data_IF_541757449752
#
_entry.id   IF_541757449752
#
_cell.length_a   1.000
_cell.length_b   1.000
_cell.length_c   1.000
_cell.angle_alpha   90.00
_cell.angle_beta   90.00
_cell.angle_gamma   90.00
#
_symmetry.space_group_name_H-M   'P 1'
#
loop_
_entity.id
_entity.type
_entity.pdbx_description
1 polymer ?
#
# COMPACT_ATOMS: atom_id res chain seq x y z
N UNK A 1 -4.50 -62.92 22.75
CA UNK A 1 -4.08 -63.98 23.52
C UNK A 1 -3.03 -64.09 24.74
N UNK A 2 -3.07 -63.74 25.79
CA UNK A 2 -2.10 -64.02 26.65
C UNK A 2 -0.80 -63.71 26.95
N UNK A 3 -0.45 -62.53 27.50
CA UNK A 3 0.57 -62.15 29.04
C UNK A 3 1.30 -62.96 28.94
N UNK A 4 2.48 -62.53 28.89
CA UNK A 4 3.47 -62.78 30.35
C UNK A 4 4.34 -61.35 30.87
N UNK A 5 3.81 -61.44 32.03
CA UNK A 5 4.29 -60.43 32.72
C UNK A 5 5.45 -60.79 33.97
N UNK A 6 6.06 -59.84 34.26
CA UNK A 6 6.73 -59.23 35.73
C UNK A 6 8.42 -60.21 36.01
N UNK A 7 8.72 -58.95 36.35
CA UNK A 7 10.30 -58.55 37.11
C UNK A 7 10.83 -59.43 38.05
N UNK A 8 11.95 -59.65 37.95
CA UNK A 8 12.80 -58.93 39.37
C UNK A 8 14.59 -59.47 38.91
N UNK A 9 15.19 -58.64 39.34
CA UNK A 9 16.19 -59.21 40.03
C UNK A 9 17.28 -58.02 40.29
N UNK A 10 17.65 -57.39 41.47
CA UNK A 10 18.39 -56.17 42.11
C UNK A 10 19.61 -56.78 41.76
N UNK A 11 20.47 -56.12 41.36
CA UNK A 11 22.41 -56.57 42.08
C UNK A 11 22.87 -55.36 41.96
N UNK A 12 22.94 -54.33 43.04
CA UNK A 12 23.86 -54.10 43.80
C UNK A 12 25.13 -54.06 43.82
N UNK A 13 26.36 -53.52 42.74
CA UNK A 13 27.16 -53.69 42.95
C UNK A 13 28.36 -52.38 42.97
N UNK A 14 28.84 -52.14 43.56
CA UNK A 14 29.95 -50.59 44.04
C UNK A 14 30.75 -50.93 43.37
N UNK A 15 31.04 -49.73 41.96
CA UNK A 15 32.75 -49.40 42.26
C UNK A 15 33.16 -48.36 41.61
N UNK A 16 33.54 -47.28 42.91
CA UNK A 16 34.68 -46.55 42.89
C UNK A 16 35.11 -45.42 42.12
N UNK A 17 34.93 -44.12 42.88
CA UNK A 17 35.07 -42.66 42.39
C UNK A 17 36.87 -42.82 42.30
N UNK A 18 36.77 -42.03 41.17
CA UNK A 18 38.30 -41.28 40.44
C UNK A 18 37.88 -40.17 40.26
N UNK A 19 38.46 -38.84 40.85
CA UNK A 19 37.90 -37.25 40.95
C UNK A 19 39.52 -37.50 40.35
N UNK A 20 39.75 -37.47 38.78
CA UNK A 20 40.85 -36.24 37.93
C UNK A 20 40.39 -34.61 37.87
N UNK A 21 40.75 -34.55 39.12
CA UNK A 21 41.06 -32.80 39.00
C UNK A 21 41.91 -32.20 38.12
N UNK A 22 41.32 -31.54 36.64
CA UNK A 22 41.67 -30.61 35.54
C UNK A 22 41.48 -29.46 36.11
N UNK A 23 42.81 -28.68 37.24
CA UNK A 23 42.75 -26.96 37.35
C UNK A 23 43.23 -26.64 35.90
N UNK A 24 42.11 -25.89 35.43
CA UNK A 24 43.21 -24.62 34.23
C UNK A 24 42.54 -23.89 35.17
N UNK A 25 43.52 -23.08 35.12
CA UNK A 25 43.76 -21.33 35.54
C UNK A 25 43.67 -20.91 34.06
N UNK A 26 42.64 -20.79 33.63
CA UNK A 26 42.67 -18.80 32.87
C UNK A 26 41.97 -18.38 33.68
N UNK A 27 42.81 -16.92 33.49
CA UNK A 27 42.52 -15.77 33.69
C UNK A 27 41.29 -15.34 33.48
N UNK A 28 40.70 -15.15 34.53
CA UNK A 28 39.44 -13.73 34.90
C UNK A 28 39.88 -12.98 34.69
N UNK A 29 39.58 -12.11 33.60
CA UNK A 29 39.39 -10.77 33.95
C UNK A 29 38.53 -10.90 32.35
N UNK A 30 37.60 -11.50 32.18
CA UNK A 30 36.25 -10.71 31.21
C UNK A 30 35.80 -9.58 31.98
N UNK A 31 36.08 -8.15 31.96
CA UNK A 31 35.21 -7.31 32.30
C UNK A 31 33.72 -7.20 31.63
N UNK A 32 32.47 -7.84 32.27
CA UNK A 32 31.61 -7.11 31.65
C UNK A 32 31.33 -5.52 31.63
N UNK A 33 31.40 -5.78 30.38
CA UNK A 33 31.04 -4.43 29.68
C UNK A 33 29.78 -4.20 29.86
N UNK A 34 29.46 -3.61 30.40
CA UNK A 34 27.57 -2.98 31.04
C UNK A 34 27.48 -2.20 29.80
N UNK A 35 27.37 -2.01 28.60
CA UNK A 35 26.98 -0.84 27.81
C UNK A 35 26.46 -1.44 26.07
N UNK A 36 26.07 -2.51 26.17
CA UNK A 36 24.97 -2.93 24.74
C UNK A 36 23.46 -1.87 25.23
N UNK A 37 23.94 -1.06 25.18
CA UNK A 37 22.21 -0.31 25.32
C UNK A 37 21.23 -1.01 24.58
N UNK A 38 20.10 -1.16 24.95
CA UNK A 38 19.42 -1.98 24.25
C UNK A 38 18.77 -1.43 23.10
N UNK A 39 18.88 -1.83 22.11
CA UNK A 39 18.95 -1.23 20.26
C UNK A 39 17.31 -0.75 20.31
N UNK A 40 17.32 0.66 20.82
CA UNK A 40 16.07 1.52 20.80
C UNK A 40 15.59 1.31 19.31
N UNK A 41 14.58 0.13 19.54
CA UNK A 41 14.01 0.25 17.93
C UNK A 41 12.67 1.12 17.72
N UNK A 42 13.82 2.06 16.83
CA UNK A 42 13.05 3.26 15.88
C UNK A 42 11.39 3.11 15.55
N UNK A 43 10.74 3.88 15.47
CA UNK A 43 10.05 4.02 14.70
C UNK A 43 9.80 3.52 13.23
N UNK A 44 9.11 3.07 12.27
CA UNK A 44 9.81 3.25 10.70
C UNK A 44 8.62 3.49 10.09
N UNK A 45 8.97 4.40 8.59
CA UNK A 45 7.75 4.84 7.82
C UNK A 45 7.55 3.36 6.92
N UNK A 46 6.17 3.26 6.51
CA UNK A 46 5.64 2.36 5.52
C UNK A 46 4.97 3.03 4.69
N UNK A 47 5.52 3.10 3.50
CA UNK A 47 4.64 3.24 2.24
C UNK A 47 3.69 2.84 1.65
N UNK A 48 2.33 3.47 1.24
CA UNK A 48 1.67 3.08 0.71
C UNK A 48 1.49 3.20 -0.62
N UNK A 49 2.62 4.07 -1.12
CA UNK A 49 2.84 4.15 -2.69
C UNK A 49 4.33 3.50 -3.28
N UNK A 50 4.02 3.17 -4.59
CA UNK A 50 5.69 2.63 -4.71
C UNK A 50 6.27 3.30 -6.34
N UNK A 51 5.12 3.77 -7.09
CA UNK A 51 5.68 4.78 -8.63
C UNK A 51 5.95 6.31 -8.30
N UNK A 52 6.88 6.97 -7.65
CA UNK A 52 7.47 7.82 -7.32
C UNK A 52 8.27 8.30 -8.43
N UNK A 53 8.14 9.85 -9.32
CA UNK A 53 8.83 9.86 -10.13
C UNK A 53 9.12 11.42 -9.68
N UNK A 54 9.80 12.30 -10.92
CA UNK A 54 9.71 13.91 -10.75
C UNK A 54 8.46 14.32 -10.99
N UNK A 55 8.02 15.55 -9.94
CA UNK A 55 6.56 15.73 -10.06
C UNK A 55 5.82 16.09 -9.18
N UNK A 56 4.68 16.18 -8.72
CA UNK A 56 3.87 16.33 -7.37
C UNK A 56 3.35 14.92 -7.23
N UNK A 57 3.52 14.26 -6.00
CA UNK A 57 2.92 12.64 -5.82
C UNK A 57 2.16 13.05 -4.73
N UNK A 58 1.19 12.39 -4.42
CA UNK A 58 0.26 12.08 -2.93
C UNK A 58 0.96 11.29 -2.40
N UNK A 59 1.87 12.10 -1.40
CA UNK A 59 2.82 10.70 -0.49
C UNK A 59 2.01 10.29 0.36
N UNK A 60 1.38 8.56 0.45
CA UNK A 60 0.76 8.06 1.35
C UNK A 60 1.81 7.30 1.63
N UNK A 61 1.57 7.17 3.60
CA UNK A 61 2.47 6.29 4.67
C UNK A 61 1.86 6.63 5.66
N UNK A 62 1.98 5.30 6.45
CA UNK A 62 1.75 4.79 8.01
C UNK A 62 3.46 5.35 9.14
N UNK A 63 2.76 5.34 9.96
CA UNK A 63 3.78 5.25 10.79
C UNK A 63 3.90 4.14 11.79
N UNK A 64 4.98 2.89 12.28
CA UNK A 64 4.98 2.26 13.00
C UNK A 64 5.77 2.16 14.07
N UNK A 65 5.39 1.89 15.45
CA UNK A 65 5.98 2.48 16.46
C UNK A 65 6.51 0.55 16.63
N UNK A 66 7.40 0.15 17.11
CA UNK A 66 7.91 -1.06 17.85
C UNK A 66 7.34 -1.33 19.29
N UNK A 67 6.23 -2.56 18.92
CA UNK A 67 5.73 -2.44 20.38
C UNK A 67 4.55 -2.01 20.78
N UNK A 68 4.15 -0.82 20.08
CA UNK A 68 2.31 -0.26 19.70
C UNK A 68 2.13 -0.14 18.95
N UNK A 69 2.63 -0.27 17.31
CA UNK A 69 1.77 -0.50 16.23
C UNK A 69 1.22 0.46 15.45
N UNK A 70 0.25 0.93 14.90
CA UNK A 70 -0.09 2.59 13.83
C UNK A 70 0.05 3.41 15.06
N UNK A 71 1.03 4.42 14.51
CA UNK A 71 0.58 5.84 15.33
C UNK A 71 -0.17 6.77 14.43
N UNK A 72 -0.94 7.16 15.40
CA UNK A 72 -2.05 8.00 14.99
C UNK A 72 -2.41 9.21 15.72
N UNK A 73 -1.84 10.70 14.95
CA UNK A 73 -1.62 11.48 15.49
C UNK A 73 -1.90 12.87 14.97
N UNK A 74 -3.02 13.80 15.14
CA UNK A 74 -3.50 14.15 14.60
C UNK A 74 -2.61 15.40 13.48
N UNK A 75 -1.38 15.61 14.16
CA UNK A 75 -0.40 16.62 13.74
C UNK A 75 0.91 15.90 13.39
N UNK A 76 1.35 15.15 12.39
CA UNK A 76 2.49 15.06 11.38
C UNK A 76 3.27 16.21 10.52
N UNK A 77 4.26 15.82 10.79
CA UNK A 77 5.49 16.98 10.28
C UNK A 77 6.12 15.98 9.41
N UNK A 78 6.12 16.85 7.69
CA UNK A 78 6.94 16.05 6.59
C UNK A 78 8.32 16.79 5.87
N UNK A 79 9.28 16.17 6.15
CA UNK A 79 10.19 16.98 5.83
C UNK A 79 10.61 16.02 4.57
N UNK A 80 11.70 16.79 3.27
CA UNK A 80 11.98 15.61 2.16
C UNK A 80 13.44 16.21 2.20
N UNK A 81 14.00 15.32 1.80
CA UNK A 81 15.80 15.72 2.00
C UNK A 81 16.70 14.86 0.35
N UNK A 82 17.22 15.70 -0.57
CA UNK A 82 17.04 15.00 -1.61
C UNK A 82 19.24 14.97 -1.38
N UNK A 83 19.30 13.75 -1.65
CA UNK A 83 20.81 12.70 -1.67
C UNK A 83 21.85 13.48 -2.80
N UNK A 84 22.71 14.76 -3.05
CA UNK A 84 23.41 15.30 -4.18
C UNK A 84 24.13 14.66 -4.16
N UNK A 85 25.46 13.82 -3.02
CA UNK A 85 25.99 13.08 -2.67
C UNK A 85 25.76 12.51 -1.71
N UNK A 86 25.88 11.12 -1.26
CA UNK A 86 25.29 10.12 -0.15
C UNK A 86 25.64 10.48 0.96
N UNK A 87 26.45 11.47 1.35
CA UNK A 87 26.54 12.03 2.87
C UNK A 87 25.94 13.21 2.78
N UNK A 88 25.67 13.99 2.42
CA UNK A 88 25.04 15.45 2.28
C UNK A 88 23.50 15.85 1.89
N UNK A 89 22.15 15.07 2.91
CA UNK A 89 20.88 15.91 2.80
C UNK A 89 20.83 16.72 2.90
N UNK A 90 20.01 17.61 1.76
CA UNK A 90 20.01 18.87 1.13
C UNK A 90 18.37 18.89 1.90
N UNK A 91 17.67 19.37 2.79
CA UNK A 91 16.62 19.83 3.29
C UNK A 91 15.37 20.75 1.96
N UNK A 92 14.32 19.86 1.29
CA UNK A 92 13.76 20.48 -0.27
C UNK A 92 12.60 21.14 0.42
N UNK A 93 11.66 20.43 1.48
CA UNK A 93 10.42 20.34 1.56
C UNK A 93 10.14 20.42 3.19
N UNK A 94 8.85 21.35 3.80
CA UNK A 94 8.37 20.98 5.35
C UNK A 94 6.64 21.05 4.97
N UNK A 95 6.34 20.23 5.46
CA UNK A 95 5.02 19.81 4.98
C UNK A 95 4.31 19.42 6.15
N UNK A 96 2.95 19.55 6.12
CA UNK A 96 2.19 18.78 7.15
C UNK A 96 1.48 17.21 6.65
N UNK A 97 1.45 16.61 7.23
CA UNK A 97 0.77 15.35 6.45
C UNK A 97 -0.45 15.27 7.40
N UNK A 98 -1.70 14.47 6.82
CA UNK A 98 -3.17 14.41 7.07
C UNK A 98 -3.60 13.18 7.38
N UNK A 99 -3.97 12.80 8.43
CA UNK A 99 -4.77 11.29 8.77
C UNK A 99 -5.84 11.41 7.92
N UNK A 100 -5.64 10.32 6.97
CA UNK A 100 -6.36 9.51 5.87
C UNK A 100 -7.09 8.27 6.78
N UNK A 101 -8.15 8.50 7.55
CA UNK A 101 -9.22 6.92 8.38
C UNK A 101 -9.70 6.14 7.30
N UNK A 102 -9.54 4.71 7.27
CA UNK A 102 -9.61 4.21 6.36
C UNK A 102 -11.31 3.51 6.28
N UNK A 103 -12.37 3.13 6.10
CA UNK A 103 -13.63 2.62 6.27
C UNK A 103 -13.42 1.43 7.14
N UNK A 104 -12.76 0.93 6.87
CA UNK A 104 -12.52 -0.73 8.37
C UNK A 104 -12.22 -0.26 9.03
N UNK A 105 -12.31 -0.35 10.43
CA UNK A 105 -12.03 -0.47 11.15
C UNK A 105 -11.15 0.93 12.07
N UNK A 106 -10.10 0.82 12.70
CA UNK A 106 -9.57 1.86 13.00
C UNK A 106 -8.21 2.13 12.34
N UNK A 107 -8.05 1.30 11.01
CA UNK A 107 -6.78 1.58 10.31
C UNK A 107 -6.95 3.21 9.32
N UNK A 108 -5.41 3.20 9.06
CA UNK A 108 -5.14 4.59 7.93
C UNK A 108 -3.67 4.69 7.81
N UNK A 109 -3.75 5.69 6.38
CA UNK A 109 -2.11 6.67 6.24
C UNK A 109 -2.32 8.08 6.50
N UNK A 110 -1.07 8.65 6.58
CA UNK A 110 -0.92 9.76 6.46
C UNK A 110 -0.39 10.30 5.19
N UNK A 111 -1.24 11.37 4.47
CA UNK A 111 -1.26 11.82 3.29
C UNK A 111 -0.69 13.49 3.42
N UNK A 112 0.33 13.58 1.76
CA UNK A 112 0.85 14.57 1.57
C UNK A 112 0.76 14.89 0.36
N UNK A 113 0.93 15.94 -0.41
CA UNK A 113 1.30 16.59 -1.77
C UNK A 113 2.48 16.94 -1.96
N UNK A 114 3.72 16.13 -2.23
CA UNK A 114 4.92 16.71 -2.13
C UNK A 114 5.78 16.78 -3.74
N UNK A 115 6.07 17.65 -3.54
CA UNK A 115 7.26 17.47 -4.81
C UNK A 115 8.62 16.99 -5.13
N UNK A 116 9.10 16.23 -6.33
CA UNK A 116 10.35 15.95 -6.33
C UNK A 116 10.67 16.38 -7.95
N UNK A 117 11.77 17.29 -7.35
CA UNK A 117 12.54 17.95 -8.84
C UNK A 117 13.19 17.73 -9.70
N UNK A 118 14.35 16.17 -8.98
CA UNK A 118 15.18 15.52 -9.43
C UNK A 118 15.14 14.42 -9.32
N UNK A 119 15.26 13.22 -10.12
CA UNK A 119 15.41 11.90 -10.37
C UNK A 119 16.33 11.28 -8.65
N UNK A 120 16.69 10.58 -8.87
CA UNK A 120 17.49 10.14 -7.60
C UNK A 120 16.84 9.36 -5.99
N UNK A 121 17.87 9.57 -5.03
CA UNK A 121 17.52 9.37 -3.62
C UNK A 121 17.37 10.02 -2.70
N UNK A 122 16.14 10.19 -2.24
CA UNK A 122 15.37 11.25 -1.58
C UNK A 122 15.19 10.63 -0.17
N UNK A 123 15.54 11.28 0.75
CA UNK A 123 14.59 11.16 1.96
C UNK A 123 13.72 11.55 2.91
N UNK A 124 12.66 10.76 3.33
CA UNK A 124 11.71 11.40 4.03
C UNK A 124 11.56 11.29 5.25
N UNK A 125 11.87 12.73 6.48
CA UNK A 125 11.42 12.47 8.15
C UNK A 125 9.89 12.48 8.26
N UNK A 126 9.90 12.18 9.21
CA UNK A 126 8.42 12.63 9.87
C UNK A 126 8.46 12.33 11.50
N UNK A 127 8.57 13.85 12.09
CA UNK A 127 8.15 13.94 13.75
C UNK A 127 6.17 14.11 13.70
N UNK A 128 6.67 13.47 15.07
CA UNK A 128 5.46 13.22 15.63
C UNK A 128 5.55 12.94 17.02
N UNK A 129 4.08 13.29 17.89
CA UNK A 129 4.24 13.04 19.55
C UNK A 129 4.04 11.29 19.53
N UNK A 130 4.59 10.91 20.18
CA UNK A 130 4.43 9.80 20.98
C UNK A 130 3.36 9.72 22.48
N UNK A 131 2.36 8.35 22.51
CA UNK A 131 1.61 8.43 23.47
C UNK A 131 1.60 9.08 24.67
N UNK A 132 3.13 9.10 25.00
CA UNK A 132 3.81 10.42 26.46
C UNK A 132 4.07 11.77 25.79
N UNK A 133 3.59 11.79 24.77
CA UNK A 133 4.04 13.51 24.52
C UNK A 133 5.21 13.48 23.82
N UNK A 134 6.02 12.84 23.88
CA UNK A 134 7.70 13.27 23.59
C UNK A 134 7.90 12.98 21.97
N UNK A 135 8.14 14.41 22.02
CA UNK A 135 8.63 14.22 20.03
C UNK A 135 9.62 13.45 20.05
N UNK A 136 9.01 12.42 18.61
CA UNK A 136 9.92 11.67 18.21
C UNK A 136 10.02 12.12 16.53
N UNK A 137 11.33 11.31 15.71
CA UNK A 137 11.60 11.52 14.88
C UNK A 137 11.88 10.29 14.05
N UNK A 138 11.89 9.80 12.84
CA UNK A 138 11.96 8.94 12.04
C UNK A 138 11.92 9.50 10.51
N UNK A 139 13.05 8.23 10.14
CA UNK A 139 13.23 8.69 8.40
C UNK A 139 13.35 7.25 7.37
N UNK A 140 13.13 7.51 6.31
CA UNK A 140 13.00 6.40 5.03
C UNK A 140 13.79 6.97 4.21
N UNK A 141 14.18 6.22 3.21
CA UNK A 141 14.89 6.67 2.12
C UNK A 141 13.69 5.44 0.92
N UNK A 142 13.61 6.81 -0.04
CA UNK A 142 12.70 6.31 -1.59
C UNK A 142 14.19 6.45 -2.53
N UNK A 143 13.60 5.68 -3.64
CA UNK A 143 14.27 6.10 -4.93
C UNK A 143 13.19 6.79 -5.91
N UNK A 144 13.45 8.11 -6.67
CA UNK A 144 12.40 8.60 -7.27
C UNK A 144 13.13 8.73 -8.74
N UNK A 145 12.34 7.88 -9.27
CA UNK A 145 12.58 7.88 -10.91
C UNK A 145 12.77 9.10 -12.20
N UNK A 146 13.10 9.36 -13.16
CA UNK A 146 12.82 10.65 -14.17
C UNK A 146 11.32 10.56 -14.39
N UNK A 147 10.77 9.39 -14.52
CA UNK A 147 9.07 9.19 -14.89
C UNK A 147 8.53 8.10 -14.22
N UNK A 148 7.39 8.24 -14.21
CA UNK A 148 6.42 7.60 -13.10
C UNK A 148 6.32 6.10 -14.22
N UNK A 149 6.25 4.58 -13.90
CA UNK A 149 5.58 3.44 -14.64
C UNK A 149 4.18 3.35 -14.78
N UNK A 150 3.31 3.75 -14.13
CA UNK A 150 2.12 4.21 -14.41
C UNK A 150 1.77 5.82 -14.56
N UNK A 151 1.07 5.78 -15.63
CA UNK A 151 0.27 7.60 -16.45
C UNK A 151 0.19 8.27 -15.39
N UNK A 152 0.79 9.51 -15.92
CA UNK A 152 0.83 10.41 -15.22
C UNK A 152 -0.05 11.75 -15.29
N UNK A 153 -0.52 12.36 -14.28
CA UNK A 153 -1.58 13.74 -14.31
C UNK A 153 -0.83 14.65 -16.07
N UNK A 154 -2.00 14.91 -16.33
CA UNK A 154 -1.76 15.36 -18.23
C UNK A 154 -1.09 14.51 -19.04
N UNK A 155 -1.23 13.68 -18.59
CA UNK A 155 -1.27 11.82 -20.03
C UNK A 155 -2.30 12.03 -20.42
N UNK A 156 -2.59 11.50 -21.99
CA UNK A 156 -3.78 10.30 -22.14
C UNK A 156 -3.90 9.22 -21.55
N UNK A 157 -4.67 8.47 -21.11
CA UNK A 157 -5.49 7.59 -20.73
C UNK A 157 -5.38 6.72 -21.96
N UNK A 158 -4.92 5.34 -21.56
CA UNK A 158 -4.74 4.10 -22.32
C UNK A 158 -6.26 4.05 -22.74
N UNK A 159 -6.88 3.99 -23.95
CA UNK A 159 -8.02 3.43 -24.67
C UNK A 159 -8.81 1.92 -24.16
N UNK A 160 -8.52 0.99 -23.06
CA UNK A 160 -8.17 0.03 -22.76
C UNK A 160 -9.48 -0.53 -23.02
N UNK A 161 -9.78 -1.85 -23.93
CA UNK A 161 -10.65 -2.50 -23.80
C UNK A 161 -11.24 -3.42 -23.08
N UNK A 162 -11.45 -3.12 -21.44
CA UNK A 162 -11.94 -3.97 -20.72
C UNK A 162 -13.27 -4.66 -20.89
N UNK A 163 -13.20 -5.82 -20.03
CA UNK A 163 -15.08 -6.38 -20.51
C UNK A 163 -15.96 -5.68 -19.48
N UNK A 164 -16.96 -5.87 -20.14
CA UNK A 164 -18.10 -4.78 -20.25
C UNK A 164 -19.46 -6.27 -19.68
N UNK A 165 -20.24 -5.87 -19.10
CA UNK A 165 -21.70 -6.72 -18.57
C UNK A 165 -22.22 -7.00 -19.52
N UNK A 166 -22.52 -6.12 -20.90
CA UNK A 166 -22.52 -6.15 -21.99
C UNK A 166 -22.31 -7.36 -22.87
N UNK A 167 -20.64 -8.00 -23.02
CA UNK A 167 -20.18 -8.62 -23.11
C UNK A 167 -20.04 -9.69 -22.48
N UNK A 168 -19.87 -9.96 -21.06
CA UNK A 168 -20.43 -11.32 -20.32
C UNK A 168 -21.29 -10.77 -19.28
N UNK A 169 -23.04 -12.00 -19.83
CA UNK A 169 -23.74 -11.57 -18.60
C UNK A 169 -23.75 -12.05 -17.24
N UNK A 170 -22.57 -12.46 -17.05
CA UNK A 170 -22.30 -12.86 -15.51
C UNK A 170 -20.93 -12.22 -15.09
N UNK A 171 -21.30 -10.92 -13.95
CA UNK A 171 -20.16 -10.39 -13.97
C UNK A 171 -19.16 -11.16 -12.81
N UNK A 172 -19.47 -12.43 -12.34
CA UNK A 172 -18.61 -13.28 -11.98
C UNK A 172 -17.23 -13.36 -12.54
N UNK A 173 -17.75 -13.57 -13.78
CA UNK A 173 -16.40 -13.59 -15.12
C UNK A 173 -15.71 -12.58 -14.84
N UNK A 174 -16.32 -11.02 -14.87
CA UNK A 174 -15.53 -10.11 -15.04
C UNK A 174 -14.59 -9.76 -13.31
N UNK A 175 -15.44 -9.85 -12.36
CA UNK A 175 -14.63 -9.45 -11.18
C UNK A 175 -14.57 -10.43 -10.28
N UNK A 176 -13.77 -10.25 -9.33
CA UNK A 176 -13.32 -10.89 -8.13
C UNK A 176 -14.42 -10.41 -6.44
N UNK A 177 -15.20 -9.55 -7.08
CA UNK A 177 -15.78 -8.98 -5.98
C UNK A 177 -17.25 -9.76 -5.60
N UNK A 178 -17.22 -10.24 -4.80
CA UNK A 178 -18.72 -10.96 -3.96
C UNK A 178 -19.64 -10.66 -4.36
N UNK A 179 -19.92 -9.05 -4.39
CA UNK A 179 -20.91 -8.31 -4.79
C UNK A 179 -20.93 -7.09 -5.75
N UNK A 180 -21.39 -7.91 -6.68
CA UNK A 180 -20.11 -6.79 -8.35
C UNK A 180 -21.20 -5.69 -8.10
N UNK A 181 -21.02 -4.55 -8.20
CA UNK A 181 -21.98 -3.13 -8.61
C UNK A 181 -21.39 -3.19 -10.66
N UNK A 182 -23.03 -3.65 -10.80
CA UNK A 182 -23.21 -3.86 -12.77
C UNK A 182 -22.94 -2.19 -13.06
N UNK A 183 -23.14 -1.00 -12.17
CA UNK A 183 -22.80 0.43 -13.10
C UNK A 183 -21.38 0.20 -13.35
N UNK A 184 -20.46 -0.16 -12.87
CA UNK A 184 -19.14 -0.11 -12.76
C UNK A 184 -18.54 -0.83 -14.34
N UNK A 185 -19.11 -1.79 -14.55
CA UNK A 185 -18.95 -2.19 -15.96
C UNK A 185 -19.68 -2.18 -17.01
N UNK A 186 -20.49 -1.03 -17.27
CA UNK A 186 -21.23 -0.37 -18.46
C UNK A 186 -20.47 -0.17 -19.39
N UNK A 187 -19.38 0.69 -18.91
CA UNK A 187 -18.59 1.42 -20.01
C UNK A 187 -17.04 0.63 -20.02
N UNK A 188 -16.30 0.52 -21.16
CA UNK A 188 -15.16 0.32 -21.43
C UNK A 188 -14.39 1.58 -21.17
N UNK A 189 -12.96 1.07 -20.56
CA UNK A 189 -12.17 2.96 -20.42
C UNK A 189 -12.02 3.62 -22.38
N UNK A 190 -12.02 2.73 -23.15
CA UNK A 190 -11.86 2.90 -25.07
C UNK A 190 -13.53 3.65 -25.41
N UNK A 191 -14.93 3.39 -24.33
CA UNK A 191 -16.06 3.73 -24.91
C UNK A 191 -16.05 4.69 -24.12
N UNK A 192 -15.74 5.05 -22.84
CA UNK A 192 -16.25 6.56 -22.13
C UNK A 192 -14.64 7.51 -23.00
N UNK A 193 -13.61 7.15 -23.25
CA UNK A 193 -12.92 8.07 -23.94
C UNK A 193 -13.42 8.69 -25.54
N UNK A 194 -13.99 7.64 -26.16
CA UNK A 194 -14.66 7.66 -27.33
C UNK A 194 -16.04 8.73 -27.34
N UNK A 195 -16.66 8.28 -26.58
CA UNK A 195 -17.70 9.44 -25.97
C UNK A 195 -17.33 10.62 -25.52
N UNK A 196 -16.48 11.04 -25.30
CA UNK A 196 -16.26 12.07 -24.33
C UNK A 196 -16.86 12.22 -23.03
N UNK A 197 -16.64 11.37 -22.60
CA UNK A 197 -16.96 11.07 -21.06
C UNK A 197 -15.45 11.05 -20.26
N UNK A 198 -16.16 11.98 -18.94
CA UNK A 198 -15.53 12.02 -17.63
C UNK A 198 -15.32 10.61 -17.20
N UNK A 199 -14.69 10.02 -16.48
CA UNK A 199 -14.55 9.00 -15.82
C UNK A 199 -13.56 8.91 -14.59
N UNK A 200 -13.66 7.94 -13.58
CA UNK A 200 -13.08 7.48 -12.67
C UNK A 200 -12.99 6.20 -12.76
N UNK A 201 -11.62 5.77 -12.92
CA UNK A 201 -11.67 4.56 -13.66
C UNK A 201 -10.61 4.05 -12.18
N UNK A 202 -11.50 2.58 -11.60
CA UNK A 202 -10.83 1.80 -10.68
C UNK A 202 -10.10 0.70 -11.07
N UNK A 203 -8.97 0.25 -10.77
CA UNK A 203 -7.70 -0.94 -10.93
C UNK A 203 -8.39 -1.30 -9.80
N UNK A 204 -8.34 -2.39 -9.74
CA UNK A 204 -8.03 -3.42 -8.34
C UNK A 204 -8.83 -5.02 -8.16
N UNK A 205 -8.45 -5.96 -7.46
CA UNK A 205 -8.94 -7.15 -7.32
C UNK A 205 -9.38 -7.26 -5.60
N UNK A 206 -10.94 -7.02 -5.49
CA UNK A 206 -11.25 -7.14 -4.47
C UNK A 206 -11.28 -8.45 -3.48
N UNK A 207 -11.06 -9.73 -4.10
CA UNK A 207 -10.67 -10.77 -3.44
C UNK A 207 -9.36 -11.00 -3.33
N UNK A 208 -8.35 -10.66 -4.42
CA UNK A 208 -7.20 -11.49 -4.55
C UNK A 208 -6.18 -9.85 -4.41
N UNK A 209 -6.58 -8.80 -3.88
CA UNK A 209 -5.61 -7.70 -3.94
C UNK A 209 -4.44 -7.75 -3.13
N UNK A 210 -3.41 -8.08 -2.91
CA UNK A 210 -2.42 -7.66 -2.67
C UNK A 210 -1.90 -6.86 -1.34
N UNK A 211 -2.12 -5.73 -1.73
CA UNK A 211 -2.40 -4.53 -0.40
C UNK A 211 -3.40 -4.80 0.47
N UNK A 212 -4.44 -5.41 -0.05
CA UNK A 212 -5.77 -6.02 0.95
C UNK A 212 -6.19 -4.37 1.16
N UNK A 213 -6.35 -3.53 0.26
CA UNK A 213 -7.32 -2.33 0.13
C UNK A 213 -8.26 -2.32 -1.02
N UNK A 214 -8.20 -3.15 -2.22
CA UNK A 214 -8.84 -3.08 -3.00
C UNK A 214 -10.41 -3.28 -2.73
N UNK A 215 -10.79 -4.16 -1.97
CA UNK A 215 -12.07 -4.01 -1.48
C UNK A 215 -12.81 -3.23 -0.85
N UNK A 216 -12.15 -2.06 -0.09
CA UNK A 216 -12.69 -0.81 1.12
C UNK A 216 -12.48 -0.20 -0.12
N UNK A 217 -11.76 -0.11 -1.58
CA UNK A 217 -11.86 1.39 -2.26
C UNK A 217 -13.05 0.79 -3.29
N UNK A 218 -13.43 -0.76 -3.41
CA UNK A 218 -14.92 -0.67 -4.40
C UNK A 218 -16.49 0.13 -3.45
N UNK A 219 -16.01 0.00 -2.19
CA UNK A 219 -17.11 0.80 -1.69
C UNK A 219 -16.76 2.00 -1.47
N UNK A 220 -15.75 2.56 -1.23
CA UNK A 220 -15.70 3.88 -1.60
C UNK A 220 -16.00 4.40 -2.66
N UNK A 221 -15.86 3.80 -3.63
CA UNK A 221 -15.91 4.12 -5.19
C UNK A 221 -17.71 3.93 -5.46
N UNK A 222 -18.56 2.79 -5.00
CA UNK A 222 -20.12 2.90 -5.09
C UNK A 222 -20.62 4.13 -4.05
N UNK A 223 -20.20 4.69 -3.22
CA UNK A 223 -20.47 5.96 -2.81
C UNK A 223 -20.85 7.13 -3.16
N UNK A 224 -19.38 7.54 -4.08
CA UNK A 224 -18.90 8.46 -5.25
C UNK A 224 -19.87 8.51 -5.95
N UNK A 225 -20.06 7.19 -6.84
CA UNK A 225 -21.11 6.96 -7.91
C UNK A 225 -22.31 7.57 -7.42
N UNK A 226 -23.13 7.16 -6.46
CA UNK A 226 -24.18 7.53 -5.70
C UNK A 226 -24.51 8.58 -5.61
N UNK A 227 -22.99 9.83 -5.60
CA UNK A 227 -23.31 11.13 -5.45
C UNK A 227 -23.24 12.12 -6.71
N UNK A 228 -21.88 11.08 -7.83
CA UNK A 228 -21.47 12.12 -9.13
C UNK A 228 -21.28 11.19 -9.84
N UNK A 229 -22.89 10.21 -10.22
CA UNK A 229 -22.70 9.06 -11.89
C UNK A 229 -24.04 9.95 -12.67
N UNK A 230 -24.45 11.31 -12.55
CA UNK A 230 -24.76 12.29 -13.54
C UNK A 230 -23.54 12.90 -14.20
N UNK A 231 -22.29 13.18 -13.36
CA UNK A 231 -21.60 14.06 -14.18
C UNK A 231 -20.14 12.92 -14.51
N UNK A 232 -19.86 11.52 -13.84
CA UNK A 232 -19.08 10.88 -14.06
C UNK A 232 -19.22 9.28 -14.27
N UNK A 233 -18.43 8.58 -15.44
CA UNK A 233 -18.78 7.38 -15.44
C UNK A 233 -17.45 6.30 -14.60
N UNK A 234 -18.28 5.26 -13.89
CA UNK A 234 -17.34 4.87 -13.12
C UNK A 234 -17.06 3.69 -13.36
N UNK A 235 -16.08 3.11 -13.81
CA UNK A 235 -15.15 1.87 -14.25
C UNK A 235 -14.48 1.43 -13.66
N UNK A 236 -14.99 0.02 -13.14
CA UNK A 236 -13.80 -1.47 -12.53
C UNK A 236 -13.40 -2.08 -13.79
N UNK A 237 -12.11 -2.23 -13.19
CA UNK A 237 -11.07 -3.27 -14.12
C UNK A 237 -10.33 -4.14 -13.20
N UNK A 238 -10.86 -4.83 -13.15
CA UNK A 238 -10.24 -6.39 -12.20
C UNK A 238 -8.70 -6.26 -12.82
N UNK A 239 -8.04 -6.67 -11.66
CA UNK A 239 -6.64 -7.00 -12.07
C UNK A 239 -6.53 -8.62 -13.09
N UNK A 240 -7.39 -9.35 -12.99
CA UNK A 240 -6.99 -10.19 -13.55
C UNK A 240 -8.19 -10.65 -14.40
N UNK A 241 -8.06 -10.90 -15.67
CA UNK A 241 -8.89 -11.75 -16.76
C UNK A 241 -9.86 -12.36 -16.60
N UNK A 242 -9.20 -13.68 -15.76
CA UNK A 242 -9.77 -14.97 -14.99
C UNK A 242 -10.27 -15.03 -13.70
N UNK A 243 -11.25 -14.27 -12.84
CA UNK A 243 -11.69 -14.23 -11.65
C UNK A 243 -12.01 -15.76 -11.29
N UNK A 244 -13.00 -16.57 -12.02
CA UNK A 244 -13.39 -17.72 -11.91
C UNK A 244 -12.57 -19.18 -12.06
N UNK A 245 -11.49 -18.62 -12.59
CA UNK A 245 -10.31 -19.82 -12.84
C UNK A 245 -9.23 -19.98 -11.47
N UNK A 246 -9.02 -18.82 -10.83
CA UNK A 246 -8.26 -18.44 -9.62
C UNK A 246 -8.12 -19.57 -8.63
N UNK A 247 -9.87 -19.80 -8.39
CA UNK A 247 -10.26 -20.67 -7.15
C UNK A 247 -9.73 -20.73 -6.19
N UNK A 248 -8.92 -19.64 -5.42
CA UNK A 248 -8.22 -19.79 -4.06
C UNK A 248 -6.95 -19.91 -4.13
N UNK A 249 -5.83 -19.88 -5.49
CA UNK A 249 -4.59 -19.86 -6.01
C UNK A 249 -4.51 -19.01 -6.55
N UNK A 250 -3.42 -17.79 -6.22
CA UNK A 250 -3.23 -16.92 -7.32
C UNK A 250 -2.00 -17.32 -8.49
N UNK A 251 -1.35 -18.78 -8.43
CA UNK A 251 -0.60 -18.93 -9.04
C UNK A 251 -1.46 -19.07 -10.87
N UNK A 252 -2.74 -19.58 -10.70
CA UNK A 252 -3.56 -19.20 -11.31
C UNK A 252 -4.23 -18.23 -12.67
N UNK A 253 -3.93 -16.68 -11.44
CA UNK A 253 -4.41 -15.82 -11.61
C UNK A 253 -3.42 -14.84 -13.41
N UNK A 254 -4.25 -14.35 -14.25
CA UNK A 254 -3.62 -13.94 -15.23
C UNK A 254 -3.75 -12.38 -15.08
N UNK A 255 -3.09 -11.47 -15.73
CA UNK A 255 -3.43 -10.29 -15.93
C UNK A 255 -3.42 -9.92 -17.17
N UNK A 256 -4.82 -9.16 -16.38
CA UNK A 256 -5.83 -8.60 -17.53
C UNK A 256 -4.68 -7.35 -18.36
N UNK A 257 -5.07 -7.35 -19.93
CA UNK A 257 -3.90 -6.59 -20.81
C UNK A 257 -4.26 -4.81 -20.70
N UNK A 258 -5.41 -4.48 -19.92
CA UNK A 258 -5.45 -2.71 -19.21
C UNK A 258 -4.38 -2.80 -18.22
N UNK A 259 -4.03 -3.58 -17.17
CA UNK A 259 -3.00 -3.57 -16.40
C UNK A 259 -1.69 -3.25 -16.99
N UNK A 260 -1.67 -4.06 -17.55
CA UNK A 260 -0.02 -4.39 -18.50
C UNK A 260 0.09 -2.94 -19.41
N UNK A 261 -0.82 -2.52 -20.06
CA UNK A 261 -1.13 -1.28 -21.07
C UNK A 261 -0.59 0.12 -20.19
N UNK A 262 -1.13 -0.19 -19.03
CA UNK A 262 -0.87 1.40 -17.84
C UNK A 262 0.33 0.92 -17.21
N UNK A 263 0.90 0.16 -17.01
CA UNK A 263 2.05 -0.63 -16.40
C UNK A 263 2.10 0.18 -15.12
N UNK A 264 0.77 -0.87 -14.35
CA UNK A 264 1.10 -0.37 -12.96
C UNK A 264 1.67 -1.45 -12.22
N UNK A 265 2.32 -1.03 -11.13
CA UNK A 265 3.46 -1.61 -10.54
C UNK A 265 2.78 -2.10 -9.04
N UNK A 266 1.59 -2.33 -8.67
CA UNK A 266 0.57 -2.42 -7.40
C UNK A 266 -0.84 -2.29 -7.67
N UNK A 267 -1.64 -2.17 -6.60
CA UNK A 267 -3.21 -1.88 -6.33
C UNK A 267 -3.22 -1.87 -5.17
N UNK A 268 -4.68 -0.89 -5.23
CA UNK A 268 -5.52 -0.23 -6.13
C UNK A 268 -4.75 0.90 -6.59
N UNK A 269 -5.37 1.27 -7.43
CA UNK A 269 -5.22 2.62 -8.60
C UNK A 269 -6.46 3.12 -8.29
N UNK A 270 -6.66 4.46 -8.82
CA UNK A 270 -7.54 5.30 -9.29
C UNK A 270 -7.13 6.31 -9.99
N UNK A 271 -7.93 6.53 -11.44
CA UNK A 271 -7.99 7.60 -12.21
C UNK A 271 -8.68 8.42 -12.81
N UNK A 272 -8.75 9.67 -12.44
CA UNK A 272 -9.90 10.92 -13.14
C UNK A 272 -9.38 10.93 -14.49
N UNK A 273 -10.16 10.59 -15.36
CA UNK A 273 -9.91 11.10 -17.09
C UNK A 273 -10.81 12.01 -17.25
N UNK A 274 -10.36 13.26 -17.75
CA UNK A 274 -11.72 14.23 -18.26
C UNK A 274 -12.23 13.93 -19.66
N UNK A 275 -12.99 14.23 -19.74
CA UNK A 275 -13.88 14.51 -21.13
C UNK A 275 -12.97 14.77 -22.43
N UNK A 276 -11.61 14.89 -22.40
CA UNK A 276 -10.90 15.13 -23.66
C UNK A 276 -9.84 13.62 -23.45
N UNK A 277 -9.73 13.08 -22.44
CA UNK A 277 -9.19 11.80 -22.53
C UNK A 277 -7.79 11.71 -21.21
N UNK A 278 -8.10 12.52 -21.08
CA UNK A 278 -6.74 13.33 -19.98
C UNK A 278 -6.85 13.18 -18.57
N UNK A 279 -5.96 12.74 -18.38
CA UNK A 279 -5.37 12.22 -16.68
C UNK A 279 -5.41 13.37 -16.02
N UNK A 280 -5.79 13.88 -14.93
CA UNK A 280 -6.19 15.06 -14.21
C UNK A 280 -5.72 14.46 -12.87
N UNK A 281 -6.50 13.35 -12.07
CA UNK A 281 -5.99 12.96 -10.73
C UNK A 281 -5.39 11.54 -11.10
N UNK A 282 -4.58 11.16 -10.29
CA UNK A 282 -4.27 9.49 -10.03
C UNK A 282 -3.94 8.93 -8.32
N UNK A 283 -4.08 7.87 -7.98
CA UNK A 283 -4.27 7.42 -6.68
C UNK A 283 -3.66 6.08 -6.54
N UNK A 284 -2.61 5.81 -5.74
CA UNK A 284 -2.00 4.61 -5.44
C UNK A 284 -2.14 4.95 -4.17
N UNK A 285 -2.61 3.12 -3.85
CA UNK A 285 -2.99 2.66 -2.69
C UNK A 285 -4.57 3.55 -2.49
N UNK A 286 -5.45 2.91 -1.44
CA UNK A 286 -6.50 3.33 -1.11
C UNK A 286 -6.63 4.77 -0.81
N UNK A 287 -7.45 5.85 -1.65
CA UNK A 287 -7.57 7.02 -1.22
C UNK A 287 -9.19 6.73 -0.95
N UNK A 288 -9.06 8.35 0.15
CA UNK A 288 -10.25 8.38 0.87
C UNK A 288 -11.68 8.51 -0.12
N UNK A 289 -12.62 8.68 0.57
CA UNK A 289 -14.12 9.58 -0.35
C UNK A 289 -13.69 10.91 -0.43
N UNK A 290 -13.04 11.55 0.57
CA UNK A 290 -12.86 13.10 0.49
C UNK A 290 -11.93 13.09 -0.25
N UNK A 291 -10.97 12.94 -0.16
CA UNK A 291 -9.68 12.61 -1.00
C UNK A 291 -9.96 13.06 -2.52
N UNK A 292 -10.53 11.73 -2.94
CA UNK A 292 -11.07 11.81 -4.35
C UNK A 292 -12.36 12.88 -5.26
N UNK A 293 -13.69 13.36 -4.19
CA UNK A 293 -14.24 14.43 -3.78
C UNK A 293 -13.47 15.58 -4.48
N UNK A 294 -12.63 16.36 -3.70
CA UNK A 294 -11.82 17.33 -3.64
C UNK A 294 -11.28 17.33 -5.04
N UNK A 295 -10.97 16.16 -5.57
CA UNK A 295 -10.19 15.72 -6.84
C UNK A 295 -10.96 16.11 -7.88
N UNK A 296 -12.31 15.22 -7.85
CA UNK A 296 -13.26 15.79 -8.61
C UNK A 296 -13.62 17.52 -8.90
N UNK A 297 -13.83 17.98 -7.50
CA UNK A 297 -14.22 19.41 -7.76
C UNK A 297 -12.94 20.25 -8.59
N UNK A 298 -11.92 20.24 -7.96
CA UNK A 298 -10.82 21.47 -8.24
C UNK A 298 -10.69 20.52 -9.71
N UNK A 299 -10.53 19.75 -10.37
CA UNK A 299 -10.85 19.58 -11.32
C UNK A 299 -12.01 19.64 -12.74
N UNK A 300 -12.64 19.98 -12.10
CA UNK A 300 -13.89 20.62 -12.92
C UNK A 300 -14.43 19.22 -13.81
N UNK A 301 -14.53 18.21 -12.77
CA UNK A 301 -15.68 16.88 -13.31
C UNK A 301 -17.08 17.47 -12.76
N UNK A 302 -17.15 17.90 -12.14
CA UNK A 302 -18.75 17.87 -11.91
C UNK A 302 -19.30 19.07 -12.77
N UNK A 303 -20.58 18.95 -12.84
CA UNK A 303 -21.57 20.26 -13.61
C UNK A 303 -21.38 21.70 -12.13
N UNK A 304 -21.06 22.74 -12.34
CA UNK A 304 -21.29 23.64 -11.70
C UNK A 304 -23.30 23.56 -11.88
N UNK A 305 -23.57 23.25 -10.76
CA UNK A 305 -25.05 23.78 -10.00
C UNK A 305 -25.34 25.23 -10.09
#
# INVERSE_FOLDING_TARGET
MKSIKIHFCVSFIFLTLLSVSCSQNANNNSEISPNESPSIQKARIAFAVSDLSVGTHRLAFGIIEPGIGAVKNEEVKLETFFFQNDDQPVLKETLGAKFQKWPIGDKGVYTSNVTFDVPGKWGVGVSFKSAGGIEKKTSSVIEVTEKSHAPSIGDKAFPSNNTTANLSRNLSNITTDSTPYKPFYEYSIAESIKEGKAALILFGSPAFCTTGTCGPQIDIVKNLHSDFSEDVVFIHVEIYENPTEIKGDISNAKVVQAVKDWNLPSEPWIFLVDQKGVIKGRFEGLATYKEIEIALMENNFLRSK
#
